data_IF_117432657042
#
_entry.id   IF_117432657042
#
_cell.length_a   1.000
_cell.length_b   1.000
_cell.length_c   1.000
_cell.angle_alpha   90.00
_cell.angle_beta   90.00
_cell.angle_gamma   90.00
#
_symmetry.space_group_name_H-M   'P 1'
#
loop_
_entity.id
_entity.type
_entity.pdbx_description
1 polymer ?
#
# COMPACT_ATOMS: atom_id res chain seq x y z
N UNK A 1 3.53 14.97 -29.87
CA UNK A 1 5.03 14.73 -28.94
C UNK A 1 4.41 13.39 -28.06
N UNK A 2 5.22 12.55 -28.31
CA UNK A 2 4.71 11.05 -27.48
C UNK A 2 5.35 10.97 -25.92
N UNK A 3 4.85 11.70 -24.81
CA UNK A 3 5.17 11.62 -23.63
C UNK A 3 5.61 10.30 -23.06
N UNK A 4 7.00 9.79 -23.22
CA UNK A 4 6.81 8.33 -22.94
C UNK A 4 7.65 8.47 -21.44
N UNK A 5 6.76 8.07 -20.62
CA UNK A 5 6.11 7.92 -19.10
C UNK A 5 7.62 6.60 -19.19
N UNK A 6 8.76 7.11 -18.87
CA UNK A 6 9.95 5.84 -18.48
C UNK A 6 10.02 5.39 -17.34
N UNK A 7 9.30 4.08 -17.51
CA UNK A 7 9.26 3.16 -16.40
C UNK A 7 10.15 2.60 -15.81
N UNK A 8 10.95 3.04 -14.79
CA UNK A 8 12.45 2.21 -14.31
C UNK A 8 11.68 1.25 -13.30
N UNK A 9 12.01 0.17 -13.33
CA UNK A 9 12.57 -0.88 -12.10
C UNK A 9 13.27 -0.40 -11.39
N UNK A 10 12.85 -0.49 -10.08
CA UNK A 10 13.72 0.05 -9.02
C UNK A 10 14.51 -1.69 -8.10
N UNK A 11 15.48 -1.31 -8.42
CA UNK A 11 16.42 -2.99 -7.72
C UNK A 11 17.06 -2.94 -6.16
N UNK A 12 16.68 -1.79 -5.79
CA UNK A 12 17.73 -1.40 -4.41
C UNK A 12 16.71 -1.76 -3.39
N UNK A 13 17.09 -2.98 -2.51
CA UNK A 13 15.90 -3.73 -1.55
C UNK A 13 15.74 -2.64 -0.31
N UNK A 14 16.77 -1.80 -0.13
CA UNK A 14 16.35 -1.11 0.99
C UNK A 14 14.97 -0.10 1.15
N UNK A 15 15.09 0.43 -0.13
CA UNK A 15 13.99 1.58 -0.42
C UNK A 15 12.76 0.62 -0.92
N UNK A 16 12.71 -0.64 -1.20
CA UNK A 16 11.43 -1.55 -1.56
C UNK A 16 10.84 -2.18 -0.12
N UNK A 17 11.86 -2.15 0.61
CA UNK A 17 11.50 -2.57 2.05
C UNK A 17 11.15 -1.27 2.95
N UNK A 18 12.11 -0.27 2.51
CA UNK A 18 11.14 0.92 3.07
C UNK A 18 9.81 1.52 2.95
N UNK A 19 9.41 1.73 1.47
CA UNK A 19 8.67 1.40 0.38
C UNK A 19 7.37 0.69 1.20
N UNK A 20 7.26 -0.88 1.13
CA UNK A 20 6.51 -1.47 1.40
C UNK A 20 6.14 -1.42 3.11
N UNK A 21 7.29 -0.75 4.14
CA UNK A 21 7.05 -0.57 5.70
C UNK A 21 5.97 0.30 5.50
N UNK A 22 6.14 1.52 4.57
CA UNK A 22 5.73 2.37 4.82
C UNK A 22 3.76 2.16 4.17
N UNK A 23 3.99 1.89 3.34
CA UNK A 23 2.81 1.04 2.88
C UNK A 23 1.76 0.32 3.88
N UNK A 24 1.81 -0.65 4.05
CA UNK A 24 1.96 -1.01 5.14
C UNK A 24 1.09 -0.22 6.79
N UNK A 25 2.21 0.37 6.82
CA UNK A 25 1.45 0.98 8.14
C UNK A 25 0.67 2.21 7.66
N UNK A 26 0.40 2.78 6.66
CA UNK A 26 -0.12 3.33 6.18
C UNK A 26 -1.59 3.00 5.94
N UNK A 27 -2.19 1.49 5.92
CA UNK A 27 -2.61 0.54 5.73
C UNK A 27 -3.68 0.42 7.02
N UNK A 28 -3.16 0.01 7.86
CA UNK A 28 -2.85 -0.12 9.30
C UNK A 28 -4.14 0.82 9.99
N UNK A 29 -3.01 2.31 9.19
CA UNK A 29 -3.72 3.96 9.87
C UNK A 29 -5.00 3.86 9.48
N UNK A 30 -5.07 3.61 8.17
CA UNK A 30 -6.78 3.52 7.56
C UNK A 30 -7.23 3.41 8.74
N UNK A 31 -7.62 1.54 8.96
CA UNK A 31 -8.24 0.72 9.40
C UNK A 31 -8.40 1.46 11.21
N UNK A 32 -7.56 1.87 11.57
CA UNK A 32 -7.39 2.85 12.91
C UNK A 32 -8.39 3.94 12.71
N UNK A 33 -8.11 5.03 11.86
CA UNK A 33 -8.90 6.09 11.71
C UNK A 33 -10.58 6.05 11.73
N UNK A 34 -10.54 4.34 10.99
CA UNK A 34 -11.91 3.86 10.64
C UNK A 34 -12.50 3.25 12.06
N UNK A 35 -11.70 3.19 13.26
CA UNK A 35 -12.57 2.56 13.89
C UNK A 35 -12.33 0.84 14.11
N UNK A 36 -12.21 0.37 12.65
CA UNK A 36 -12.89 -0.71 12.94
C UNK A 36 -11.17 -2.24 13.51
N UNK A 37 -10.11 -1.67 13.07
CA UNK A 37 -8.97 -2.53 13.67
C UNK A 37 -8.90 -3.52 14.50
N UNK A 38 -9.60 -3.28 15.57
CA UNK A 38 -10.11 -4.44 16.44
C UNK A 38 -10.69 -5.70 15.72
N UNK A 39 -11.32 -5.10 14.86
CA UNK A 39 -12.34 -6.21 13.81
C UNK A 39 -11.46 -7.08 12.87
N UNK A 40 -10.39 -6.57 12.50
CA UNK A 40 -9.51 -6.98 11.58
C UNK A 40 -8.61 -7.58 11.98
N UNK A 41 -8.22 -8.50 11.24
CA UNK A 41 -6.44 -8.58 11.50
C UNK A 41 -5.34 -7.99 11.39
N UNK A 42 -4.58 -8.43 12.05
CA UNK A 42 -3.31 -7.13 12.23
C UNK A 42 -2.27 -7.29 10.72
N UNK A 43 -2.39 -5.87 10.29
CA UNK A 43 -1.53 -5.74 8.81
C UNK A 43 0.23 -5.99 9.25
N UNK A 44 0.80 -6.48 8.54
CA UNK A 44 2.35 -6.60 8.80
C UNK A 44 2.79 -7.15 7.59
N UNK A 45 3.95 -6.20 6.85
CA UNK A 45 4.43 -6.43 5.31
C UNK A 45 5.00 -8.26 5.70
N UNK A 46 5.08 -8.57 4.86
CA UNK A 46 5.57 -9.80 3.97
C UNK A 46 6.29 -9.56 3.17
N UNK A 47 6.01 -9.13 1.79
CA UNK A 47 7.68 -8.85 0.93
C UNK A 47 6.87 -7.73 -0.01
N UNK A 48 7.82 -7.17 -0.18
CA UNK A 48 7.28 -6.07 -1.66
C UNK A 48 7.75 -6.59 -3.23
N UNK A 49 6.80 -6.77 -4.18
CA UNK A 49 6.61 -7.12 -5.15
C UNK A 49 7.75 -6.35 -5.99
N UNK A 50 7.08 -5.30 -6.36
CA UNK A 50 7.14 -4.31 -7.21
C UNK A 50 7.42 -2.64 -6.79
N UNK A 51 7.89 -2.02 -7.18
CA UNK A 51 8.39 -0.44 -7.01
C UNK A 51 8.46 0.08 -8.44
N UNK A 52 7.64 0.68 -9.66
CA UNK A 52 7.75 0.76 -10.65
C UNK A 52 7.95 2.61 -10.11
N UNK A 53 9.26 3.71 -10.53
CA UNK A 53 9.15 4.94 -10.50
C UNK A 53 8.63 5.96 -11.50
N UNK A 54 7.53 6.77 -11.53
CA UNK A 54 7.09 7.50 -12.16
C UNK A 54 8.10 8.42 -12.26
N UNK A 55 9.10 8.66 -13.37
CA UNK A 55 9.84 10.26 -13.45
C UNK A 55 9.20 11.12 -14.63
N UNK A 56 8.45 12.38 -14.15
CA UNK A 56 7.64 13.12 -14.03
C UNK A 56 8.60 13.99 -15.03
N UNK A 57 9.10 14.06 -16.23
CA UNK A 57 9.35 15.65 -16.76
C UNK A 57 9.01 16.96 -16.67
N UNK A 58 9.51 17.58 -15.99
CA UNK A 58 9.49 18.86 -15.89
C UNK A 58 9.21 19.37 -17.03
N UNK A 59 8.92 20.74 -17.15
CA UNK A 59 8.91 21.33 -18.72
C UNK A 59 9.63 22.47 -19.07
N UNK A 60 11.10 22.72 -17.94
CA UNK A 60 12.34 23.32 -17.87
C UNK A 60 12.82 22.83 -16.29
N UNK A 61 13.79 22.61 -16.32
CA UNK A 61 14.83 22.54 -15.14
C UNK A 61 15.22 20.97 -15.19
N UNK A 62 16.74 20.79 -15.00
CA UNK A 62 17.36 19.84 -14.15
C UNK A 62 16.83 19.24 -12.77
N UNK A 63 15.84 19.32 -12.51
CA UNK A 63 15.24 18.51 -11.17
C UNK A 63 13.79 18.08 -11.06
N UNK A 64 14.11 17.18 -10.65
CA UNK A 64 12.84 16.28 -10.53
C UNK A 64 12.08 16.88 -8.96
N UNK A 65 10.83 17.47 -8.97
CA UNK A 65 10.80 17.62 -7.50
C UNK A 65 9.74 16.78 -6.66
N UNK A 66 9.72 15.53 -7.15
CA UNK A 66 9.57 14.24 -5.83
C UNK A 66 9.50 13.02 -7.18
N UNK A 67 9.97 12.10 -6.92
CA UNK A 67 9.11 10.72 -7.08
C UNK A 67 8.42 9.77 -6.53
N UNK A 68 7.66 9.43 -7.88
CA UNK A 68 6.38 8.77 -7.25
C UNK A 68 6.96 6.98 -7.75
N UNK A 69 6.51 6.39 -6.97
CA UNK A 69 6.36 4.95 -6.77
C UNK A 69 4.94 4.21 -6.75
N UNK A 70 4.88 3.57 -7.63
CA UNK A 70 3.82 2.64 -7.67
C UNK A 70 4.30 1.33 -7.07
N UNK A 71 3.84 1.22 -5.81
CA UNK A 71 4.17 -0.28 -4.83
C UNK A 71 3.02 -0.68 -4.83
N UNK A 72 3.65 -2.23 -5.43
CA UNK A 72 2.66 -3.19 -4.84
C UNK A 72 3.39 -4.26 -3.72
N UNK A 73 2.35 -5.00 -2.91
CA UNK A 73 3.15 -5.53 -1.90
C UNK A 73 2.03 -6.78 -1.15
N UNK A 74 3.04 -7.20 -0.30
CA UNK A 74 1.99 -8.74 0.06
C UNK A 74 2.09 -8.00 1.85
N UNK A 75 0.77 -8.94 2.39
CA UNK A 75 0.08 -8.40 4.11
C UNK A 75 0.70 -10.03 4.26
N UNK A 76 1.42 -10.08 5.44
CA UNK A 76 1.51 -11.42 6.11
C UNK A 76 -0.14 -12.27 6.85
N UNK A 77 0.00 -13.64 6.45
CA UNK A 77 -1.11 -14.14 7.47
C UNK A 77 -1.25 -13.59 9.14
N UNK A 78 -2.08 -13.89 9.20
CA UNK A 78 -3.48 -14.31 8.95
C UNK A 78 -4.35 -12.87 7.99
N UNK A 79 -3.54 -11.73 8.11
CA UNK A 79 -4.31 -11.05 7.55
C UNK A 79 -4.38 -10.85 5.77
N UNK A 80 -3.48 -11.42 5.31
CA UNK A 80 -3.25 -11.81 3.44
C UNK A 80 -3.85 -10.55 2.74
N UNK A 81 -2.73 -10.82 1.49
CA UNK A 81 -3.11 -9.88 0.45
C UNK A 81 -2.31 -9.12 -0.23
N UNK A 82 -2.53 -9.18 -1.41
CA UNK A 82 -1.62 -7.89 -2.13
C UNK A 82 -2.91 -6.57 -2.79
N UNK A 83 -1.65 -5.69 -2.22
CA UNK A 83 -2.24 -4.31 -2.42
C UNK A 83 -1.23 -3.53 -3.24
N UNK A 84 -1.63 -2.56 -3.72
CA UNK A 84 -1.30 -1.68 -4.52
C UNK A 84 -1.63 -0.28 -3.90
N UNK A 85 -0.23 0.66 -4.27
CA UNK A 85 -0.75 2.30 -3.72
C UNK A 85 0.16 3.07 -4.35
N UNK A 86 0.12 4.38 -4.26
CA UNK A 86 0.87 5.35 -5.24
C UNK A 86 1.63 6.44 -3.92
N UNK A 87 2.90 5.79 -3.96
CA UNK A 87 3.61 6.99 -3.04
C UNK A 87 4.64 7.60 -3.38
N UNK A 88 4.35 9.01 -2.66
CA UNK A 88 5.30 10.11 -3.49
C UNK A 88 6.49 10.07 -2.34
N UNK A 89 7.73 10.20 -2.95
CA UNK A 89 8.66 10.44 -2.00
C UNK A 89 9.07 12.05 -2.36
N UNK A 90 8.94 13.52 -1.15
CA UNK A 90 8.84 14.43 -1.51
C UNK A 90 10.16 15.23 -1.32
N UNK A 91 9.78 16.16 -1.28
CA UNK A 91 11.41 17.00 -0.45
C UNK A 91 12.04 16.43 1.18
N UNK A 92 13.23 16.25 0.59
CA UNK A 92 14.15 15.55 2.06
C UNK A 92 13.44 14.32 2.05
N UNK A 93 13.33 13.31 1.66
CA UNK A 93 12.87 11.88 1.91
C UNK A 93 11.99 11.63 2.54
N UNK A 94 10.92 12.09 2.69
CA UNK A 94 9.73 12.52 3.38
C UNK A 94 8.70 11.67 2.03
N UNK A 95 8.17 10.51 2.43
CA UNK A 95 7.29 9.36 2.46
C UNK A 95 5.57 9.74 2.26
N UNK A 96 4.94 10.17 1.82
CA UNK A 96 3.38 10.58 1.93
C UNK A 96 2.63 9.85 0.65
N UNK A 97 1.11 9.25 0.98
CA UNK A 97 0.48 8.74 0.17
C UNK A 97 0.11 9.69 -1.41
N UNK A 98 0.16 9.20 -2.36
CA UNK A 98 -0.01 9.56 -3.32
C UNK A 98 -1.61 9.58 -4.39
N UNK A 99 -2.20 8.95 -2.81
CA UNK A 99 -3.85 8.52 -3.41
C UNK A 99 -4.97 8.15 -1.98
N UNK A 100 -6.15 8.28 -1.87
CA UNK A 100 -6.70 8.17 -0.70
C UNK A 100 -7.28 6.63 -0.66
N UNK A 101 -6.91 5.61 -1.41
CA UNK A 101 -7.04 4.23 -1.27
C UNK A 101 -6.47 3.48 -1.72
N UNK A 102 -5.99 2.15 -0.88
CA UNK A 102 -4.73 1.10 -1.33
C UNK A 102 -6.31 0.42 -2.48
N UNK A 103 -5.54 0.32 -3.67
CA UNK A 103 -6.14 -1.01 -4.85
C UNK A 103 -6.22 -2.52 -3.72
N UNK A 104 -6.96 -3.76 -3.59
CA UNK A 104 -6.78 -4.70 -3.62
C UNK A 104 -6.84 -5.76 -5.13
N UNK A 105 -5.62 -6.10 -4.71
CA UNK A 105 -5.25 -6.68 -6.73
C UNK A 105 -5.57 -8.36 -6.39
N UNK A 106 -5.79 -9.01 -5.19
CA UNK A 106 -6.34 -10.54 -5.27
C UNK A 106 -7.88 -10.41 -4.95
N UNK A 107 -8.45 -11.72 -5.29
CA UNK A 107 -9.78 -11.74 -4.70
C UNK A 107 -9.44 -12.01 -3.33
N UNK A 108 -10.65 -11.10 -2.49
CA UNK A 108 -10.53 -11.79 -0.93
C UNK A 108 -12.06 -12.47 -0.48
N UNK A 109 -12.94 -12.52 -1.16
CA UNK A 109 -13.86 -13.33 -0.62
C UNK A 109 -14.67 -12.82 0.18
N UNK A 110 -15.21 -13.32 1.44
CA UNK A 110 -15.69 -13.26 2.68
C UNK A 110 -14.82 -12.76 3.54
N UNK A 111 -13.53 -12.55 2.98
CA UNK A 111 -12.65 -12.07 4.26
C UNK A 111 -12.71 -10.28 5.00
N UNK A 112 -13.84 -9.67 4.58
CA UNK A 112 -14.08 -8.56 4.55
C UNK A 112 -15.68 -8.26 5.77
N UNK A 113 -16.04 -9.08 5.74
CA UNK A 113 -17.55 -9.46 5.76
C UNK A 113 -18.13 -8.79 7.45
N UNK A 114 -16.79 -8.45 8.26
CA UNK A 114 -17.30 -7.64 9.09
C UNK A 114 -17.53 -5.93 9.14
N UNK A 115 -16.87 -6.16 7.86
CA UNK A 115 -17.17 -4.47 7.61
C UNK A 115 -18.36 -3.60 6.87
N UNK A 116 -19.28 -3.21 7.24
CA UNK A 116 -20.19 -2.29 7.21
C UNK A 116 -19.79 -1.39 5.53
N UNK A 117 -18.90 -0.83 5.33
CA UNK A 117 -18.18 -0.09 4.52
C UNK A 117 -17.69 -0.67 3.58
N UNK A 118 -18.13 -0.36 2.39
CA UNK A 118 -17.80 -1.65 1.05
C UNK A 118 -16.30 -0.95 0.65
N UNK A 119 -16.12 -0.12 0.82
CA UNK A 119 -14.81 0.54 0.89
C UNK A 119 -13.59 0.09 2.01
N UNK A 120 -14.46 -0.47 2.73
CA UNK A 120 -13.14 -1.23 3.51
C UNK A 120 -13.27 -2.83 3.57
N UNK A 121 -14.17 -3.18 2.98
CA UNK A 121 -14.01 -4.91 2.66
C UNK A 121 -12.81 -5.02 2.07
N UNK A 122 -12.17 -4.72 1.41
CA UNK A 122 -11.26 -5.36 0.38
C UNK A 122 -9.86 -5.02 1.07
N UNK A 123 -9.49 -4.07 2.30
CA UNK A 123 -9.11 -3.44 3.25
C UNK A 123 -8.59 -4.67 4.46
N UNK A 124 -9.85 -4.65 4.52
CA UNK A 124 -9.47 -5.75 5.82
C UNK A 124 -9.75 -7.58 5.98
N UNK A 125 -9.28 -8.29 6.39
CA UNK A 125 -9.45 -9.56 6.63
C UNK A 125 -10.08 -9.71 8.44
N UNK A 126 -11.52 -10.32 8.71
CA UNK A 126 -11.95 -10.38 10.10
C UNK A 126 -11.50 -11.36 10.76
N UNK A 127 -11.28 -10.84 11.82
CA UNK A 127 -11.00 -11.62 13.55
C UNK A 127 -12.01 -12.45 13.18
N UNK A 128 -11.64 -14.03 13.00
CA UNK A 128 -12.77 -14.94 13.52
C UNK A 128 -12.89 -14.68 15.14
N UNK A 129 -14.54 -14.25 15.41
CA UNK A 129 -14.86 -14.70 17.10
C UNK A 129 -14.58 -15.97 17.47
N UNK A 130 -14.37 -17.19 16.78
CA UNK A 130 -14.03 -18.44 17.31
C UNK A 130 -12.24 -18.73 17.30
N UNK A 131 -11.47 -17.89 17.58
CA UNK A 131 -10.13 -18.00 18.09
C UNK A 131 -10.08 -17.44 19.93
N UNK A 132 -11.30 -17.71 20.24
CA UNK A 132 -11.24 -17.89 22.27
C UNK A 132 -11.71 -18.44 22.64
N UNK A 133 -11.88 -19.92 22.42
CA UNK A 133 -12.41 -21.33 23.10
C UNK A 133 -10.84 -22.09 22.82
N UNK A 134 -10.12 -22.06 23.52
CA UNK A 134 -8.92 -23.36 23.81
C UNK A 134 -8.64 -23.10 25.01
#
# INVERSE_FOLDING_TARGET
MDRTTRLLYYSDASLMKKLGLFAAKELAAILDSEKVSDQCEKIVLSNVVEAQQYAVPHQNASQFDFALYDVTFFVSPPALGRFKILIRDGSHGKLELAGELFDRLDWYGNHGDCMKKDTLRPLCTCKNAKASKG
#
